data_IF_004917291856
#
_entry.id   IF_004917291856
#
_cell.length_a   1.000
_cell.length_b   1.000
_cell.length_c   1.000
_cell.angle_alpha   90.00
_cell.angle_beta   90.00
_cell.angle_gamma   90.00
#
_symmetry.space_group_name_H-M   'P 1'
#
loop_
_entity.id
_entity.type
_entity.pdbx_description
1 polymer ?
#
# COMPACT_ATOMS: atom_id res chain seq x y z
N UNK A 1 -37.23 -5.79 -16.24
CA UNK A 1 -37.92 -4.62 -15.59
C UNK A 1 -38.80 -4.52 -14.57
N UNK A 2 -38.28 -4.19 -13.31
CA UNK A 2 -39.39 -4.73 -12.36
C UNK A 2 -38.40 -3.14 -11.53
N UNK A 3 -39.50 -2.32 -11.85
CA UNK A 3 -39.85 -0.80 -10.69
C UNK A 3 -40.33 -1.19 -9.57
N UNK A 4 -40.07 -1.38 -8.77
CA UNK A 4 -40.72 -1.40 -7.47
C UNK A 4 -40.79 -0.06 -7.10
N UNK A 5 -42.06 0.25 -6.57
CA UNK A 5 -42.41 1.46 -5.50
C UNK A 5 -41.98 1.09 -4.56
N UNK A 6 -40.79 1.12 -3.84
CA UNK A 6 -40.28 0.26 -2.80
C UNK A 6 -40.04 1.11 -0.91
N UNK A 7 -41.03 0.62 -0.77
CA UNK A 7 -41.40 0.99 0.65
C UNK A 7 -41.15 -0.45 1.94
N UNK A 8 -40.17 -0.80 1.12
CA UNK A 8 -39.58 -2.53 1.56
C UNK A 8 -38.23 -2.69 1.70
N UNK A 9 -37.80 -2.88 2.99
CA UNK A 9 -36.53 -3.06 3.09
C UNK A 9 -35.67 -3.40 2.31
N UNK A 10 -34.49 -2.43 1.84
CA UNK A 10 -33.35 -2.95 0.70
C UNK A 10 -32.98 -4.65 0.65
N UNK A 11 -32.65 -5.02 -0.65
CA UNK A 11 -31.70 -6.42 -0.28
C UNK A 11 -30.92 -6.29 0.18
N UNK A 12 -29.96 -7.03 1.09
CA UNK A 12 -28.27 -7.09 0.98
C UNK A 12 -27.65 -7.46 -0.11
N UNK A 13 -26.61 -6.61 -0.58
CA UNK A 13 -25.76 -7.04 -1.61
C UNK A 13 -24.68 -7.02 -1.08
N UNK A 14 -23.80 -8.15 -1.46
CA UNK A 14 -22.25 -8.38 -0.83
C UNK A 14 -21.20 -7.62 -2.30
N UNK A 15 -20.19 -7.06 -1.81
CA UNK A 15 -19.80 -6.34 -2.74
C UNK A 15 -18.69 -6.71 -2.70
N UNK A 16 -17.65 -7.99 -3.88
CA UNK A 16 -16.11 -8.27 -3.67
C UNK A 16 -15.15 -7.59 -3.67
N UNK A 17 -14.10 -7.46 -3.38
CA UNK A 17 -12.98 -6.96 -3.36
C UNK A 17 -12.47 -6.44 -4.78
N UNK A 18 -11.84 -5.12 -4.66
CA UNK A 18 -11.96 -4.59 -5.89
C UNK A 18 -12.79 -4.27 -6.78
N UNK A 19 -14.60 -4.74 -6.51
CA UNK A 19 -15.37 -4.20 -7.23
C UNK A 19 -15.86 -2.86 -7.23
N UNK A 20 -16.30 -2.09 -7.91
CA UNK A 20 -17.62 -1.38 -8.28
C UNK A 20 -19.20 -1.95 -8.32
N UNK A 21 -19.25 -0.76 -6.85
CA UNK A 21 -21.09 -1.14 -7.17
C UNK A 21 -21.95 -0.14 -7.62
N UNK A 22 -22.65 -0.21 -8.54
CA UNK A 22 -23.57 0.64 -8.73
C UNK A 22 -25.30 0.82 -8.49
N UNK A 23 -25.45 1.24 -7.47
CA UNK A 23 -27.15 1.47 -7.15
C UNK A 23 -27.52 2.53 -7.97
N UNK A 24 -28.10 2.38 -9.03
CA UNK A 24 -29.25 3.48 -9.59
C UNK A 24 -30.54 3.62 -8.81
N UNK A 25 -30.48 4.81 -8.77
CA UNK A 25 -31.52 5.45 -8.22
C UNK A 25 -32.31 6.32 -8.88
N UNK A 26 -33.97 6.03 -9.08
CA UNK A 26 -34.96 7.10 -9.46
C UNK A 26 -35.51 7.60 -8.76
N UNK A 27 -35.76 9.19 -8.80
CA UNK A 27 -36.48 9.43 -8.09
C UNK A 27 -38.28 9.67 -8.99
N UNK A 28 -39.02 8.77 -8.37
CA UNK A 28 -40.48 8.89 -9.27
C UNK A 28 -41.48 10.18 -9.10
N UNK A 29 -40.99 11.06 -8.45
CA UNK A 29 -41.98 12.10 -8.28
C UNK A 29 -41.26 13.63 -7.82
N UNK A 30 -41.12 14.92 -8.54
CA UNK A 30 -40.33 15.74 -7.88
C UNK A 30 -38.94 15.69 -7.52
N UNK A 31 -37.79 16.91 -7.41
CA UNK A 31 -36.66 17.03 -6.67
C UNK A 31 -36.79 17.07 -5.34
N UNK A 32 -36.15 15.47 -5.11
CA UNK A 32 -35.84 15.00 -3.29
C UNK A 32 -34.25 15.12 -3.04
N UNK A 33 -34.29 15.08 -1.81
CA UNK A 33 -33.04 14.67 -1.16
C UNK A 33 -33.26 13.22 -1.04
N UNK A 34 -32.16 12.13 -1.56
CA UNK A 34 -32.02 10.97 -1.51
C UNK A 34 -31.23 10.45 -0.13
N UNK A 35 -31.34 10.23 0.93
CA UNK A 35 -30.41 10.13 1.67
C UNK A 35 -30.24 8.04 1.79
N UNK A 36 -29.02 8.11 1.53
CA UNK A 36 -28.61 6.41 1.20
C UNK A 36 -28.08 5.97 2.61
N UNK A 37 -28.38 5.21 3.91
CA UNK A 37 -28.19 4.62 4.79
C UNK A 37 -27.37 3.27 4.71
N UNK A 38 -26.23 3.15 5.10
CA UNK A 38 -25.29 1.73 5.15
C UNK A 38 -25.54 1.20 6.25
N UNK A 39 -25.92 0.02 6.56
CA UNK A 39 -26.37 -0.53 7.90
C UNK A 39 -25.32 -0.97 8.31
N UNK A 40 -24.12 -1.54 7.76
CA UNK A 40 -23.14 -2.45 8.16
C UNK A 40 -22.35 -2.43 7.02
N UNK A 41 -20.90 -1.90 6.90
CA UNK A 41 -19.80 -1.66 6.04
C UNK A 41 -19.17 -2.52 6.17
N UNK A 42 -18.65 -4.07 6.14
CA UNK A 42 -17.36 -4.82 6.29
C UNK A 42 -16.49 -4.57 5.15
N UNK A 43 -15.21 -3.94 5.31
CA UNK A 43 -14.48 -3.94 4.31
C UNK A 43 -13.57 -4.89 5.34
N UNK A 44 -13.10 -5.94 4.39
CA UNK A 44 -12.19 -7.13 4.53
C UNK A 44 -10.90 -6.54 5.01
N UNK A 45 -10.30 -6.11 5.62
CA UNK A 45 -9.03 -5.98 6.07
C UNK A 45 -8.90 -4.37 6.48
N UNK A 46 -9.05 -4.10 7.77
CA UNK A 46 -8.48 -2.20 8.46
C UNK A 46 -9.66 -1.52 8.59
N UNK A 47 -11.00 -1.29 8.22
CA UNK A 47 -11.91 -0.24 8.45
C UNK A 47 -13.22 -1.28 9.15
N UNK A 48 -13.53 -1.47 10.40
CA UNK A 48 -14.76 -1.67 10.79
C UNK A 48 -15.50 -0.33 10.77
N UNK A 49 -16.49 -0.46 9.55
CA UNK A 49 -17.64 1.02 9.44
C UNK A 49 -18.62 0.70 9.70
N UNK A 50 -18.73 -0.16 10.80
CA UNK A 50 -20.06 -0.40 11.50
C UNK A 50 -20.70 0.71 12.50
N UNK A 51 -21.97 1.11 12.23
CA UNK A 51 -22.58 2.74 12.72
C UNK A 51 -21.64 3.55 12.33
N UNK A 52 -20.95 4.27 11.50
CA UNK A 52 -19.80 5.17 11.58
C UNK A 52 -21.06 5.73 9.82
N UNK A 53 -20.69 6.90 9.95
CA UNK A 53 -21.50 7.65 9.51
C UNK A 53 -20.68 7.97 8.22
N UNK A 54 -20.75 7.70 6.88
CA UNK A 54 -20.19 8.09 5.78
C UNK A 54 -20.96 9.23 5.18
N UNK A 55 -20.11 10.66 4.99
CA UNK A 55 -20.77 11.54 4.20
C UNK A 55 -20.05 12.30 3.18
N UNK A 56 -20.74 12.36 2.52
CA UNK A 56 -20.23 13.25 0.83
C UNK A 56 -20.08 14.41 1.24
N UNK A 57 -19.30 15.06 1.17
CA UNK A 57 -19.13 16.35 0.88
C UNK A 57 -19.68 17.20 -0.42
N UNK A 58 -20.17 16.58 -1.37
CA UNK A 58 -21.02 16.89 -2.59
C UNK A 58 -22.93 16.59 -2.35
N UNK A 59 -23.20 18.03 -2.73
CA UNK A 59 -24.72 17.89 -2.59
C UNK A 59 -24.71 17.92 -3.97
N UNK A 60 -25.76 16.63 -4.71
CA UNK A 60 -26.15 16.52 -5.73
C UNK A 60 -27.77 16.79 -6.16
N UNK A 61 -27.95 17.52 -6.72
CA UNK A 61 -29.54 17.62 -7.12
C UNK A 61 -29.64 16.63 -8.04
N UNK A 62 -30.90 15.68 -7.07
CA UNK A 62 -31.32 14.77 -8.67
C UNK A 62 -32.60 15.89 -9.00
N UNK A 63 -32.70 14.89 -10.53
CA UNK A 63 -33.46 15.63 -11.22
C UNK A 63 -35.25 14.25 -11.87
N UNK A 64 -36.08 14.79 -11.78
CA UNK A 64 -37.27 13.67 -12.56
C UNK A 64 -36.62 12.98 -13.53
N UNK A 65 -36.74 11.65 -13.53
CA UNK A 65 -36.66 10.51 -15.09
C UNK A 65 -35.15 10.61 -15.41
N UNK A 66 -34.01 10.92 -14.55
CA UNK A 66 -32.97 10.64 -14.48
C UNK A 66 -31.75 9.90 -13.34
N UNK A 67 -31.25 8.74 -14.78
CA UNK A 67 -30.27 7.77 -13.54
C UNK A 67 -29.21 8.31 -12.78
N UNK A 68 -29.13 7.81 -11.88
CA UNK A 68 -28.10 8.49 -11.02
C UNK A 68 -26.76 7.26 -10.64
N UNK A 69 -25.94 6.93 -10.63
CA UNK A 69 -24.51 6.41 -10.00
C UNK A 69 -23.97 6.62 -8.76
N UNK A 70 -24.09 6.30 -7.65
CA UNK A 70 -22.92 6.57 -6.71
C UNK A 70 -22.27 5.22 -6.58
N UNK A 71 -20.92 5.25 -6.93
CA UNK A 71 -19.73 4.28 -6.48
C UNK A 71 -18.74 4.72 -5.72
N UNK A 72 -18.72 3.57 -4.95
CA UNK A 72 -18.20 3.14 -3.61
C UNK A 72 -17.06 2.20 -4.26
N UNK A 73 -15.39 3.32 -4.38
CA UNK A 73 -14.21 2.59 -4.59
C UNK A 73 -13.19 2.72 -3.23
N UNK A 74 -13.48 1.51 -3.31
CA UNK A 74 -12.07 1.31 -1.44
C UNK A 74 -10.59 0.81 -2.81
N UNK A 75 -9.88 1.62 -2.60
CA UNK A 75 -8.57 0.86 -3.09
C UNK A 75 -7.54 0.81 -1.81
N UNK A 76 -7.56 -0.11 -1.39
CA UNK A 76 -6.24 -0.82 -0.47
C UNK A 76 -4.77 0.08 -0.92
N UNK A 77 -3.87 0.44 0.71
CA UNK A 77 -2.81 0.88 0.54
C UNK A 77 -3.08 2.00 1.12
N UNK A 78 -1.78 2.81 0.67
CA UNK A 78 -1.38 4.46 1.17
C UNK A 78 -0.78 4.86 -0.31
N UNK A 79 -1.77 5.87 -0.23
CA UNK A 79 -1.38 6.80 -1.36
C UNK A 79 -1.98 8.34 -0.88
N UNK A 80 -1.14 9.51 -1.08
CA UNK A 80 -0.61 10.78 -0.42
C UNK A 80 -1.49 11.21 -1.58
N UNK A 81 -2.15 12.74 -2.04
CA UNK A 81 -1.86 13.70 -2.10
C UNK A 81 -0.51 14.30 -2.47
N UNK A 82 0.15 14.91 -3.47
CA UNK A 82 1.41 15.91 -3.11
C UNK A 82 1.10 16.88 -2.12
N UNK A 83 0.06 17.33 -1.99
CA UNK A 83 -0.52 18.31 -0.84
C UNK A 83 0.00 17.91 0.72
N UNK A 84 -0.23 16.49 0.99
CA UNK A 84 -0.41 15.72 2.12
C UNK A 84 1.24 15.18 2.64
N UNK A 85 2.15 15.50 1.78
CA UNK A 85 3.81 15.14 1.40
C UNK A 85 3.94 16.02 2.36
N UNK A 86 4.53 16.09 3.68
CA UNK A 86 4.94 17.26 4.48
C UNK A 86 6.30 17.14 5.17
N UNK A 87 6.50 15.91 4.99
CA UNK A 87 7.89 15.14 5.57
C UNK A 87 8.75 15.74 4.75
N UNK A 88 9.36 17.08 4.50
CA UNK A 88 10.34 17.79 3.38
C UNK A 88 11.18 18.25 3.48
N UNK A 89 11.92 17.97 4.96
CA UNK A 89 13.00 18.45 5.79
C UNK A 89 14.02 17.57 5.23
N UNK A 90 14.32 16.43 4.37
CA UNK A 90 15.41 15.56 4.06
C UNK A 90 15.53 15.72 2.31
N UNK A 91 15.18 17.28 1.52
CA UNK A 91 15.58 17.38 0.27
C UNK A 91 14.63 17.32 -0.15
N UNK A 92 12.79 16.51 -0.08
CA UNK A 92 12.13 16.47 -1.16
C UNK A 92 11.45 17.37 -1.70
N UNK A 93 11.56 17.49 -2.90
CA UNK A 93 11.61 18.49 -4.28
C UNK A 93 9.64 18.19 -4.45
N UNK A 94 9.23 19.31 -4.89
CA UNK A 94 7.72 19.60 -5.73
C UNK A 94 7.72 18.34 -6.92
N UNK A 95 9.03 18.22 -7.27
CA UNK A 95 8.76 17.08 -8.17
C UNK A 95 8.75 15.29 -7.25
N UNK A 96 9.51 15.59 -6.61
CA UNK A 96 9.19 14.09 -5.50
C UNK A 96 7.99 13.80 -5.36
N UNK A 97 7.13 14.59 -4.65
CA UNK A 97 6.04 14.66 -4.14
C UNK A 97 4.75 14.50 -5.72
N UNK A 98 5.22 14.69 -6.42
CA UNK A 98 4.27 14.43 -7.84
C UNK A 98 4.44 13.26 -8.14
N UNK A 99 5.62 12.43 -7.86
CA UNK A 99 5.92 11.21 -8.19
C UNK A 99 5.57 10.20 -7.09
N UNK A 100 5.69 10.30 -5.84
CA UNK A 100 5.14 9.73 -4.86
C UNK A 100 3.70 9.76 -4.72
N UNK A 101 3.02 11.05 -5.10
CA UNK A 101 1.19 10.78 -5.41
C UNK A 101 0.62 9.78 -6.51
N UNK A 102 2.06 9.69 -7.36
CA UNK A 102 1.17 8.79 -8.57
C UNK A 102 1.28 6.90 -7.91
N UNK A 103 1.90 6.99 -7.09
CA UNK A 103 1.99 5.49 -6.15
C UNK A 103 1.17 5.08 -5.41
N UNK A 104 0.94 3.98 -4.88
CA UNK A 104 0.37 3.46 -3.85
C UNK A 104 1.13 2.43 -2.82
N UNK A 105 1.11 2.71 -1.93
CA UNK A 105 2.08 1.52 -0.91
C UNK A 105 1.21 0.76 -0.35
N UNK A 106 1.48 -0.56 -0.39
CA UNK A 106 1.36 -1.48 1.01
C UNK A 106 1.04 -0.94 1.96
N UNK A 107 0.15 -1.72 2.90
CA UNK A 107 -0.37 -1.19 4.24
C UNK A 107 0.61 -2.08 5.05
N UNK A 108 1.47 -2.67 4.39
CA UNK A 108 2.15 -3.84 5.42
C UNK A 108 3.65 -4.17 4.91
N UNK A 109 4.44 -4.74 5.65
CA UNK A 109 5.26 -5.18 4.91
C UNK A 109 5.00 -6.97 4.08
N UNK A 110 6.02 -7.51 3.18
CA UNK A 110 5.31 -8.67 2.34
C UNK A 110 5.42 -9.60 3.84
N UNK A 111 4.62 -10.77 3.75
CA UNK A 111 4.41 -11.81 4.93
C UNK A 111 3.83 -12.80 4.38
N UNK A 112 4.57 -13.91 3.77
CA UNK A 112 4.26 -14.65 2.55
C UNK A 112 5.33 -16.06 2.77
N UNK A 113 4.83 -17.36 3.15
CA UNK A 113 6.01 -18.36 2.53
C UNK A 113 5.95 -19.37 1.27
N UNK A 114 5.38 -18.88 0.46
CA UNK A 114 4.87 -19.45 -0.90
C UNK A 114 3.94 -20.27 -1.24
N UNK A 115 3.39 -21.16 -0.64
CA UNK A 115 2.38 -21.93 -0.96
C UNK A 115 1.26 -21.61 -1.99
N UNK A 116 0.85 -20.92 -1.12
CA UNK A 116 -0.48 -20.11 -1.80
C UNK A 116 -0.71 -18.84 -0.84
N UNK A 117 -1.31 -17.79 -1.82
CA UNK A 117 -1.92 -16.63 -0.49
C UNK A 117 -1.03 -15.95 -0.54
N UNK A 118 0.18 -14.69 -1.19
CA UNK A 118 0.89 -13.87 -0.21
C UNK A 118 -0.26 -12.73 -0.38
N UNK A 119 0.33 -12.64 0.85
CA UNK A 119 -0.36 -11.32 1.41
C UNK A 119 0.62 -10.30 2.26
N UNK A 120 0.31 -8.93 2.27
CA UNK A 120 0.98 -8.08 3.48
C UNK A 120 0.94 -8.08 4.80
N UNK A 121 1.90 -7.65 5.69
CA UNK A 121 1.40 -8.02 7.19
C UNK A 121 0.43 -7.13 7.46
N UNK A 122 -0.29 -7.29 8.88
CA UNK A 122 -1.51 -6.85 9.12
C UNK A 122 -1.00 -5.35 9.44
N UNK A 123 -0.01 -4.97 10.36
CA UNK A 123 -0.01 -3.31 10.55
C UNK A 123 1.75 -2.57 9.61
N UNK A 124 1.80 -1.77 10.10
CA UNK A 124 2.71 -0.97 9.00
C UNK A 124 4.17 -1.17 9.85
N UNK A 125 3.85 -1.28 11.41
CA UNK A 125 4.97 -1.98 12.56
C UNK A 125 5.25 -3.50 12.19
N UNK A 126 4.89 -4.48 11.80
CA UNK A 126 5.43 -5.19 11.50
C UNK A 126 6.35 -5.87 10.84
N UNK A 127 7.11 -6.92 11.26
CA UNK A 127 8.54 -6.81 10.29
C UNK A 127 8.23 -7.78 8.94
N UNK A 128 7.59 -8.55 8.61
CA UNK A 128 7.08 -9.25 7.58
C UNK A 128 8.02 -10.18 7.48
N UNK A 129 8.51 -10.81 6.02
CA UNK A 129 9.23 -11.89 5.67
C UNK A 129 10.19 -11.44 4.98
N UNK A 130 11.02 -11.66 5.00
CA UNK A 130 12.83 -11.52 4.22
C UNK A 130 12.64 -12.31 3.24
N UNK A 131 12.97 -11.65 1.89
CA UNK A 131 12.93 -11.99 0.45
C UNK A 131 14.36 -11.79 -0.22
N UNK A 132 14.76 -12.35 -0.88
CA UNK A 132 15.88 -12.62 -1.99
C UNK A 132 15.63 -11.47 -3.07
N UNK A 133 16.89 -10.94 -3.77
CA UNK A 133 16.76 -10.47 -4.83
C UNK A 133 15.92 -10.60 -5.72
N UNK A 134 14.65 -10.61 -6.78
CA UNK A 134 14.01 -11.09 -7.76
C UNK A 134 14.17 -12.82 -7.29
N UNK A 135 13.61 -13.20 -6.16
CA UNK A 135 13.24 -14.41 -5.82
C UNK A 135 12.01 -14.47 -5.14
N UNK A 136 10.86 -15.40 -5.45
CA UNK A 136 9.98 -16.09 -4.11
C UNK A 136 10.76 -16.37 -3.17
N UNK A 137 9.83 -16.84 -1.82
CA UNK A 137 10.06 -17.62 -1.04
C UNK A 137 10.58 -18.80 -0.81
N UNK A 138 10.41 -19.03 -1.96
CA UNK A 138 10.88 -20.90 -2.30
C UNK A 138 11.70 -20.87 -2.73
N UNK A 139 12.80 -19.51 -3.21
CA UNK A 139 13.55 -19.32 -3.96
C UNK A 139 13.72 -19.59 -5.57
N UNK A 140 12.37 -19.68 -5.84
CA UNK A 140 12.10 -19.70 -7.76
C UNK A 140 12.56 -18.17 -7.69
N UNK A 141 12.39 -18.19 -8.53
CA UNK A 141 12.52 -16.64 -9.47
C UNK A 141 11.16 -15.98 -9.78
N UNK A 142 11.11 -14.74 -9.14
CA UNK A 142 10.31 -13.62 -9.23
C UNK A 142 9.98 -12.43 -8.16
N UNK A 143 9.01 -11.49 -8.96
CA UNK A 143 8.95 -10.39 -8.15
C UNK A 143 7.84 -11.18 -6.87
N UNK A 144 8.03 -11.02 -5.59
CA UNK A 144 7.24 -11.33 -4.38
C UNK A 144 6.57 -10.87 -4.57
N UNK A 145 6.07 -8.90 -4.42
CA UNK A 145 4.92 -8.30 -4.64
C UNK A 145 3.75 -8.59 -5.99
N UNK A 146 4.22 -9.44 -6.84
CA UNK A 146 3.53 -9.63 -7.96
C UNK A 146 2.51 -10.97 -7.61
N UNK A 147 3.16 -11.38 -6.79
CA UNK A 147 2.70 -12.81 -6.18
C UNK A 147 1.35 -12.61 -5.02
N UNK A 148 1.34 -11.27 -4.62
CA UNK A 148 0.38 -10.77 -4.04
C UNK A 148 -1.41 -11.11 -4.25
N UNK A 149 -2.14 -11.71 -3.00
CA UNK A 149 -3.26 -12.44 -3.89
C UNK A 149 -4.52 -11.31 -4.39
N UNK A 150 -4.69 -11.36 -5.56
CA UNK A 150 -4.93 -10.73 -7.08
C UNK A 150 -6.85 -10.42 -6.17
N UNK A 151 -7.53 -11.36 -5.50
CA UNK A 151 -8.84 -11.45 -5.32
C UNK A 151 -8.83 -10.53 -4.03
N UNK A 152 -8.02 -10.15 -3.00
CA UNK A 152 -7.70 -9.04 -1.85
C UNK A 152 -6.85 -7.74 -2.18
N UNK A 153 -6.09 -7.99 -2.99
CA UNK A 153 -5.23 -7.22 -2.91
C UNK A 153 -5.45 -5.95 -4.33
N UNK A 154 -5.80 -7.08 -5.53
CA UNK A 154 -5.93 -6.71 -6.84
C UNK A 154 -4.88 -6.80 -7.58
N UNK A 155 -4.41 -6.57 -9.17
CA UNK A 155 -3.34 -6.46 -9.43
C UNK A 155 -1.88 -5.48 -9.78
N UNK A 156 -1.51 -5.50 -10.50
CA UNK A 156 0.34 -4.00 -10.76
C UNK A 156 0.63 -3.80 -9.24
N UNK A 157 0.74 -5.34 -8.57
CA UNK A 157 1.78 -4.57 -7.25
C UNK A 157 3.19 -5.31 -7.49
N UNK A 158 4.11 -4.51 -7.56
CA UNK A 158 5.27 -5.08 -7.50
C UNK A 158 6.85 -4.51 -6.49
N UNK A 159 7.90 -4.53 -6.55
CA UNK A 159 8.88 -4.33 -5.44
C UNK A 159 9.08 -2.99 -6.48
N UNK A 160 9.15 -1.88 -5.15
CA UNK A 160 9.84 -0.98 -6.03
C UNK A 160 10.85 -0.63 -6.16
N UNK A 161 11.07 0.50 -7.18
CA UNK A 161 12.52 0.98 -7.95
C UNK A 161 13.60 1.60 -6.85
N UNK A 162 15.01 1.16 -7.16
CA UNK A 162 15.90 2.57 -6.74
C UNK A 162 15.47 4.15 -6.66
N UNK A 163 14.81 4.59 -7.64
CA UNK A 163 14.58 5.67 -7.74
C UNK A 163 13.32 6.36 -6.78
N UNK A 164 12.36 5.30 -6.88
CA UNK A 164 11.31 5.46 -5.85
C UNK A 164 11.70 5.42 -4.60
N UNK A 165 12.40 4.59 -4.03
CA UNK A 165 13.44 4.58 -2.93
C UNK A 165 13.47 5.83 -2.48
N UNK A 166 14.29 6.44 -3.30
CA UNK A 166 15.47 7.96 -3.20
C UNK A 166 14.45 8.85 -2.64
N UNK A 167 13.43 8.75 -3.73
CA UNK A 167 11.87 9.92 -3.13
C UNK A 167 11.56 9.71 -2.27
N UNK A 168 11.61 8.43 -1.41
CA UNK A 168 10.89 8.13 -0.53
C UNK A 168 11.92 8.72 0.92
N UNK A 169 13.43 8.49 0.77
CA UNK A 169 14.36 9.05 1.54
C UNK A 169 14.43 10.93 1.44
N UNK A 170 14.27 10.94 0.53
CA UNK A 170 14.53 12.59 0.60
C UNK A 170 12.92 13.32 1.42
N UNK A 171 11.85 12.45 1.52
CA UNK A 171 10.54 12.63 1.84
C UNK A 171 9.99 11.85 3.43
N UNK A 172 10.78 12.54 3.98
CA UNK A 172 11.30 11.67 5.08
C UNK A 172 11.73 12.78 6.21
N UNK A 173 11.44 12.96 7.72
CA UNK A 173 11.84 13.75 8.50
C UNK A 173 13.05 13.19 9.65
N UNK A 174 13.67 11.83 9.14
CA UNK A 174 14.31 11.16 9.36
C UNK A 174 14.24 10.60 11.36
N UNK A 175 13.19 10.74 11.11
CA UNK A 175 12.71 10.48 12.92
C UNK A 175 12.94 9.10 12.96
N UNK A 176 13.69 8.55 13.89
CA UNK A 176 14.29 6.65 14.14
C UNK A 176 13.27 6.35 15.53
N UNK A 177 12.25 5.56 15.27
CA UNK A 177 11.27 4.95 16.47
C UNK A 177 11.27 3.56 16.11
N UNK A 178 12.14 2.67 16.24
CA UNK A 178 12.15 1.70 15.93
C UNK A 178 11.69 1.04 14.35
N UNK A 179 12.07 2.47 13.70
CA UNK A 179 11.39 2.24 12.35
C UNK A 179 11.17 3.69 11.60
N UNK A 180 11.13 4.16 10.46
CA UNK A 180 11.18 5.71 10.12
C UNK A 180 9.82 6.17 9.26
N UNK A 181 9.12 7.13 9.25
CA UNK A 181 7.96 7.47 8.56
C UNK A 181 8.54 8.59 7.33
N UNK A 182 7.57 8.23 5.90
CA UNK A 182 8.13 8.65 4.77
C UNK A 182 6.44 9.13 4.45
N UNK A 183 6.64 10.45 3.75
CA UNK A 183 5.86 11.21 3.33
C UNK A 183 5.06 12.23 4.10
N UNK A 184 4.24 11.58 5.34
CA UNK A 184 3.30 11.66 6.17
C UNK A 184 4.12 11.08 7.61
N UNK A 185 4.20 11.55 8.45
CA UNK A 185 4.01 11.03 10.09
C UNK A 185 2.96 10.16 10.43
N UNK A 186 1.89 10.74 10.14
CA UNK A 186 0.11 10.39 10.48
C UNK A 186 -0.50 9.64 9.43
N UNK A 187 -0.73 9.86 8.43
CA UNK A 187 -0.90 9.94 6.82
C UNK A 187 -0.02 8.60 6.30
N UNK A 188 1.59 8.77 6.14
CA UNK A 188 2.34 8.27 5.39
C UNK A 188 2.59 6.88 5.56
N UNK A 189 3.64 6.67 5.14
CA UNK A 189 4.34 5.26 4.97
C UNK A 189 5.31 5.16 5.99
N UNK A 190 5.21 3.98 6.81
CA UNK A 190 5.85 3.70 7.86
C UNK A 190 6.76 2.44 7.67
N UNK A 191 8.03 2.17 7.64
CA UNK A 191 9.02 1.32 7.39
C UNK A 191 9.35 0.77 8.50
N UNK A 192 9.04 -0.59 9.28
CA UNK A 192 9.94 -1.02 10.29
C UNK A 192 10.96 -1.58 10.27
N UNK A 193 12.13 -0.66 11.27
CA UNK A 193 13.16 -1.65 11.42
C UNK A 193 13.50 -3.00 11.73
N UNK A 194 13.30 -3.78 10.72
CA UNK A 194 13.13 -4.84 10.90
C UNK A 194 14.40 -6.14 10.64
N UNK A 195 15.55 -5.41 10.60
CA UNK A 195 16.63 -5.66 10.24
C UNK A 195 16.84 -6.51 9.17
N UNK A 196 17.50 -7.42 8.41
CA UNK A 196 17.64 -8.06 7.29
C UNK A 196 18.17 -9.43 7.26
N UNK A 197 18.10 -10.70 6.73
CA UNK A 197 19.38 -11.97 6.69
C UNK A 197 20.28 -12.20 5.71
N UNK A 198 21.37 -11.67 6.46
CA UNK A 198 22.67 -11.76 5.60
C UNK A 198 23.04 -13.13 5.15
N UNK A 199 23.31 -13.60 3.90
CA UNK A 199 23.95 -14.64 3.00
C UNK A 199 22.80 -16.02 3.67
N UNK A 200 21.62 -15.62 3.98
CA UNK A 200 20.49 -16.71 4.09
C UNK A 200 19.23 -17.04 3.20
N UNK A 201 19.29 -15.61 2.46
CA UNK A 201 17.75 -15.65 1.62
C UNK A 201 16.24 -15.19 2.32
N UNK A 202 15.42 -16.02 1.59
CA UNK A 202 14.42 -16.08 2.34
C UNK A 202 13.91 -16.12 3.48
N UNK A 203 13.30 -15.81 4.45
CA UNK A 203 13.27 -16.18 6.13
C UNK A 203 11.79 -15.60 6.50
N UNK A 204 11.88 -16.21 7.82
CA UNK A 204 10.83 -15.27 8.93
C UNK A 204 11.47 -14.38 10.25
N UNK A 205 12.83 -14.63 9.98
CA UNK A 205 13.55 -13.66 11.03
C UNK A 205 14.82 -13.05 11.00
N UNK A 206 14.92 -11.78 11.10
CA UNK A 206 16.27 -11.24 10.53
C UNK A 206 17.12 -10.94 11.49
N UNK A 207 18.69 -10.78 11.48
CA UNK A 207 19.24 -10.11 12.09
C UNK A 207 19.61 -8.42 12.25
N UNK A 208 19.69 -7.85 13.15
CA UNK A 208 19.78 -6.42 13.59
C UNK A 208 18.05 -5.48 13.69
N UNK A 209 17.05 -6.94 14.04
CA UNK A 209 15.73 -6.01 14.26
C UNK A 209 15.71 -5.29 15.13
N UNK A 210 15.17 -4.33 15.03
CA UNK A 210 15.06 -3.16 15.70
C UNK A 210 15.69 -1.76 15.97
N UNK A 211 16.63 -2.25 15.32
CA UNK A 211 17.90 -1.22 15.19
C UNK A 211 18.42 -0.92 13.84
N UNK A 212 18.02 -1.44 12.65
CA UNK A 212 17.75 -0.96 11.23
C UNK A 212 16.62 -1.83 10.63
N UNK A 213 16.26 -0.92 8.91
CA UNK A 213 15.85 -1.59 8.09
C UNK A 213 16.09 -1.46 6.82
N UNK A 214 16.66 -2.99 6.53
CA UNK A 214 16.55 -2.79 4.94
C UNK A 214 15.97 -3.82 4.14
N UNK A 215 15.30 -2.20 3.12
CA UNK A 215 14.38 -3.11 2.14
C UNK A 215 14.70 -3.33 0.48
N UNK A 216 14.47 -3.91 -0.15
CA UNK A 216 14.60 -4.37 -1.66
C UNK A 216 14.24 -3.69 -2.15
N UNK A 217 14.58 -2.97 -3.22
CA UNK A 217 14.37 -2.96 -4.63
C UNK A 217 14.32 -3.52 -5.20
N UNK A 218 13.45 -3.30 -6.88
CA UNK A 218 13.56 -4.50 -8.15
C UNK A 218 14.93 -4.15 -8.90
N UNK A 219 16.10 -2.98 -8.17
CA UNK A 219 16.68 -2.43 -9.25
C UNK A 219 18.32 -3.31 -8.94
N UNK A 220 18.51 -4.07 -10.31
CA UNK A 220 20.28 -4.54 -10.27
C UNK A 220 21.23 -3.64 -9.63
N UNK A 221 22.16 -4.02 -8.28
CA UNK A 221 23.48 -3.32 -8.36
C UNK A 221 24.11 -3.29 -9.13
N UNK A 222 25.36 -1.81 -9.52
CA UNK A 222 26.35 -1.92 -10.56
C UNK A 222 27.37 -2.89 -10.32
N UNK A 223 27.12 -3.25 -8.84
CA UNK A 223 28.49 -4.69 -8.90
C UNK A 223 27.99 -5.74 -9.00
N UNK A 224 28.88 -6.68 -9.19
CA UNK A 224 28.65 -8.30 -9.15
C UNK A 224 27.74 -8.72 -8.09
N UNK A 225 26.47 -9.50 -8.13
CA UNK A 225 26.01 -10.43 -7.14
C UNK A 225 25.09 -9.02 -6.53
N UNK A 226 25.18 -7.78 -6.58
CA UNK A 226 24.06 -6.89 -5.66
C UNK A 226 22.60 -6.37 -6.06
N UNK A 227 22.35 -5.67 -5.61
CA UNK A 227 21.06 -5.48 -5.70
C UNK A 227 21.04 -3.80 -5.03
N UNK A 228 20.30 -2.51 -5.40
CA UNK A 228 19.85 -1.45 -4.72
C UNK A 228 19.12 -1.98 -3.17
N UNK A 229 19.48 -1.73 -1.78
CA UNK A 229 18.67 -2.05 -1.13
C UNK A 229 18.47 -0.06 -0.53
N UNK A 230 17.20 0.46 0.13
CA UNK A 230 16.73 1.08 1.51
C UNK A 230 17.35 0.56 2.02
N UNK A 231 18.56 1.12 3.06
CA UNK A 231 18.99 1.06 4.06
C UNK A 231 19.39 2.26 5.46
N UNK A 232 18.62 1.67 6.53
CA UNK A 232 18.67 2.96 7.83
C UNK A 232 18.20 2.78 8.68
N UNK A 233 19.06 3.52 9.46
CA UNK A 233 19.34 3.25 11.02
C UNK A 233 19.00 4.31 11.90
N UNK A 234 19.26 4.61 13.29
CA UNK A 234 19.27 5.77 13.80
C UNK A 234 19.97 7.05 13.72
N UNK A 235 20.91 6.75 12.77
CA UNK A 235 21.93 8.24 12.39
C UNK A 235 22.18 8.33 11.05
N UNK A 236 21.34 7.36 9.69
CA UNK A 236 22.06 7.30 8.71
C UNK A 236 20.47 6.37 8.10
N UNK A 237 20.16 7.26 6.39
CA UNK A 237 19.53 6.42 5.31
C UNK A 237 19.84 6.99 4.34
N UNK A 238 19.76 5.64 2.99
CA UNK A 238 20.44 5.74 2.34
C UNK A 238 19.98 4.65 1.42
N UNK A 239 19.69 4.74 -0.09
CA UNK A 239 19.58 3.39 -1.23
C UNK A 239 20.92 3.06 -1.97
N UNK A 240 21.24 2.02 -1.66
CA UNK A 240 22.77 2.06 -1.59
C UNK A 240 23.09 0.14 -2.50
N UNK A 241 24.14 0.20 -3.34
CA UNK A 241 24.27 -0.92 -3.57
C UNK A 241 25.85 -1.03 -2.84
N UNK A 242 26.30 -0.22 -2.37
CA UNK A 242 27.00 -0.01 -1.58
C UNK A 242 27.46 -0.59 0.01
N UNK A 243 27.87 -1.74 0.10
CA UNK A 243 27.63 -2.30 1.24
C UNK A 243 27.90 -4.01 1.38
N UNK A 244 28.92 -4.45 1.52
CA UNK A 244 29.66 -5.51 1.78
C UNK A 244 28.11 -6.59 1.79
N UNK A 245 27.77 -6.17 2.79
CA UNK A 245 26.43 -7.11 3.98
C UNK A 245 24.72 -6.57 3.28
N UNK A 246 24.91 -5.73 3.05
CA UNK A 246 23.48 -5.05 3.12
C UNK A 246 22.49 -5.28 1.79
N UNK A 247 23.47 -5.25 0.64
CA UNK A 247 22.57 -5.22 -1.23
C UNK A 247 23.10 -6.31 -1.72
N UNK A 248 23.38 -7.87 -1.18
CA UNK A 248 23.90 -8.47 -1.70
C UNK A 248 22.45 -9.26 -2.51
N UNK A 249 22.75 -9.68 -3.35
CA UNK A 249 21.31 -10.65 -4.10
C UNK A 249 20.85 -11.65 -3.10
N UNK A 250 21.98 -12.26 -2.65
CA UNK A 250 21.73 -13.63 -1.79
C UNK A 250 21.25 -13.35 -0.36
N UNK A 251 21.04 -11.80 0.29
CA UNK A 251 20.38 -11.81 1.49
C UNK A 251 19.02 -11.56 1.15
N UNK A 252 18.26 -11.75 2.28
CA UNK A 252 17.14 -11.71 2.55
C UNK A 252 16.42 -10.10 3.03
N UNK A 253 15.68 -9.58 2.37
CA UNK A 253 15.58 -8.26 2.99
C UNK A 253 13.98 -8.03 3.15
N UNK A 254 13.44 -7.35 3.88
CA UNK A 254 11.95 -6.55 3.98
C UNK A 254 11.18 -6.12 2.86
N UNK A 255 10.08 -6.58 2.24
CA UNK A 255 9.85 -6.12 0.98
C UNK A 255 8.22 -4.92 1.43
N UNK A 256 8.21 -4.10 1.02
CA UNK A 256 6.91 -3.05 0.95
C UNK A 256 6.53 -2.85 -0.70
N UNK A 257 5.72 -3.68 -1.07
CA UNK A 257 4.81 -3.66 -2.36
C UNK A 257 4.34 -2.34 -2.42
N UNK A 258 4.62 -2.01 -3.92
CA UNK A 258 4.21 -0.46 -4.24
C UNK A 258 3.36 -0.70 -5.86
N UNK A 259 2.19 -0.16 -5.84
CA UNK A 259 1.84 -0.03 -7.42
C UNK A 259 1.73 1.28 -7.74
N UNK A 260 1.22 1.45 -9.21
CA UNK A 260 1.86 2.65 -9.87
C UNK A 260 2.10 2.85 -11.06
N UNK A 261 2.41 3.68 -11.63
CA UNK A 261 3.20 4.26 -13.38
C UNK A 261 4.71 4.11 -12.12
N UNK A 262 5.48 3.19 -13.11
CA UNK A 262 7.16 3.22 -12.64
C UNK A 262 7.44 4.34 -13.13
N UNK A 263 8.28 5.44 -11.43
CA UNK A 263 9.08 6.26 -11.32
C UNK A 263 10.61 6.18 -12.00
#
# INVERSE_FOLDING_TARGET
NNVSANTGNTPTFNIANNSTATVRLVPFSGSRAITVHIGTLKLSNYFNANNRNITSSQNVQLLPGKSYTITLKFELGIQLAASDINLTQNGCTASDKNDLAKLRWATGNLKSTGNVNYVWASSQTEGGHFYSFNKLYDGSTGDPCSKLNTAYYGTSWRTPTKNELEKLVRCTDRVYNGGMWFMNNRLGLFLKAAGMRPETGPGLEGTGSGTSGVYLTSTLGNRKNTCYALDFGTTYIVVTDTGAWNALQINGYSVRCVKGTKQ
#
